data_IF_654387222885
#
_entry.id   IF_654387222885
#
_cell.length_a   1.000
_cell.length_b   1.000
_cell.length_c   1.000
_cell.angle_alpha   90.00
_cell.angle_beta   90.00
_cell.angle_gamma   90.00
#
_symmetry.space_group_name_H-M   'P 1'
#
loop_
_entity.id
_entity.type
_entity.pdbx_description
1 polymer ?
#
# COMPACT_ATOMS: atom_id res chain seq x y z
N UNK A 1 -86.69 -76.27 -40.08
CA UNK A 1 -86.25 -75.74 -41.25
C UNK A 1 -86.00 -77.19 -41.79
N UNK A 2 -86.07 -78.16 -42.86
CA UNK A 2 -86.43 -77.74 -44.21
C UNK A 2 -85.04 -78.60 -44.90
N UNK A 3 -85.77 -79.94 -45.18
CA UNK A 3 -85.66 -80.27 -46.62
C UNK A 3 -84.45 -80.93 -47.27
N UNK A 4 -84.08 -81.89 -48.06
CA UNK A 4 -84.83 -82.52 -48.70
C UNK A 4 -84.38 -83.34 -49.83
N UNK A 5 -85.41 -84.56 -50.32
CA UNK A 5 -84.87 -84.98 -52.09
C UNK A 5 -84.00 -86.05 -51.80
N UNK A 6 -84.00 -87.22 -52.66
CA UNK A 6 -84.78 -88.01 -53.46
C UNK A 6 -83.81 -87.66 -54.42
N UNK A 7 -83.71 -89.22 -55.14
CA UNK A 7 -83.63 -89.25 -57.12
C UNK A 7 -82.78 -90.49 -57.16
N UNK A 8 -83.16 -91.64 -57.43
CA UNK A 8 -84.32 -92.58 -58.52
C UNK A 8 -83.70 -92.59 -59.91
N UNK A 9 -83.72 -93.75 -60.16
CA UNK A 9 -83.95 -94.13 -61.79
C UNK A 9 -82.87 -94.83 -62.18
N UNK A 10 -82.49 -96.34 -62.59
CA UNK A 10 -83.79 -97.34 -63.28
C UNK A 10 -82.95 -98.65 -63.67
N UNK A 11 -84.07 -99.53 -63.76
CA UNK A 11 -85.32 -100.52 -64.54
C UNK A 11 -83.85 -101.26 -65.24
N UNK A 12 -84.45 -102.41 -65.57
CA UNK A 12 -85.47 -103.26 -65.66
C UNK A 12 -85.43 -104.92 -65.57
N UNK A 13 -86.74 -105.33 -65.30
CA UNK A 13 -87.10 -107.03 -65.55
C UNK A 13 -87.04 -107.17 -67.10
N UNK A 14 -87.56 -108.47 -67.62
CA UNK A 14 -88.93 -109.14 -67.23
C UNK A 14 -88.35 -111.14 -67.00
N UNK A 15 -88.97 -111.89 -66.30
CA UNK A 15 -90.64 -112.74 -66.95
C UNK A 15 -90.59 -114.18 -67.33
N UNK A 16 -90.91 -115.10 -66.41
CA UNK A 16 -91.99 -116.19 -66.37
C UNK A 16 -91.85 -117.27 -67.59
N UNK A 17 -91.92 -118.30 -66.83
CA UNK A 17 -92.97 -119.83 -66.72
C UNK A 17 -92.73 -120.45 -67.98
N UNK A 18 -92.96 -121.67 -67.43
CA UNK A 18 -93.55 -122.28 -67.15
C UNK A 18 -93.44 -124.34 -66.76
N UNK A 19 -93.91 -124.26 -65.75
CA UNK A 19 -94.59 -126.24 -65.66
C UNK A 19 -94.28 -126.89 -66.38
N UNK A 20 -93.87 -128.31 -65.63
CA UNK A 20 -94.58 -129.88 -65.26
C UNK A 20 -94.26 -130.50 -65.99
N UNK A 21 -94.21 -131.43 -65.85
CA UNK A 21 -95.29 -132.76 -65.78
C UNK A 21 -94.06 -134.11 -65.33
N UNK A 22 -94.58 -134.86 -64.28
CA UNK A 22 -94.79 -136.47 -63.90
C UNK A 22 -94.46 -137.03 -65.01
N UNK A 23 -94.45 -138.80 -64.95
CA UNK A 23 -94.28 -139.59 -63.73
C UNK A 23 -94.37 -141.14 -64.60
N UNK A 24 -93.77 -141.76 -63.68
CA UNK A 24 -94.86 -143.66 -64.05
C UNK A 24 -93.58 -144.13 -64.62
N UNK A 25 -93.17 -145.52 -64.13
CA UNK A 25 -93.37 -146.47 -63.40
C UNK A 25 -94.24 -147.91 -63.84
N UNK A 26 -93.69 -148.57 -64.06
CA UNK A 26 -94.09 -150.23 -64.44
C UNK A 26 -93.02 -151.28 -64.55
N UNK A 27 -92.33 -152.23 -63.71
CA UNK A 27 -93.38 -153.69 -63.53
C UNK A 27 -93.68 -154.43 -64.06
N UNK A 28 -93.51 -155.54 -64.58
CA UNK A 28 -92.31 -156.78 -64.11
C UNK A 28 -93.08 -158.13 -65.00
N UNK A 29 -92.33 -159.42 -64.50
CA UNK A 29 -92.28 -160.67 -64.33
C UNK A 29 -92.00 -161.59 -65.76
N UNK A 30 -91.38 -162.84 -65.25
CA UNK A 30 -91.50 -164.32 -65.85
C UNK A 30 -91.44 -164.43 -66.71
N UNK A 31 -91.07 -166.21 -67.28
CA UNK A 31 -91.05 -167.19 -66.32
C UNK A 31 -89.41 -168.45 -66.81
N UNK A 32 -89.40 -168.61 -65.48
CA UNK A 32 -88.73 -170.36 -65.23
C UNK A 32 -87.39 -171.29 -66.25
N UNK A 33 -86.59 -171.58 -66.09
CA UNK A 33 -86.04 -172.94 -65.74
C UNK A 33 -84.41 -173.05 -65.20
N UNK A 34 -83.84 -174.12 -64.71
CA UNK A 34 -82.65 -174.67 -64.20
C UNK A 34 -81.60 -173.60 -64.22
N UNK A 35 -80.67 -173.44 -63.50
CA UNK A 35 -80.29 -174.65 -62.11
C UNK A 35 -79.30 -174.30 -60.67
N UNK A 36 -79.68 -174.45 -59.68
CA UNK A 36 -79.47 -174.48 -58.30
C UNK A 36 -78.17 -173.98 -57.75
N UNK A 37 -77.59 -173.45 -58.40
CA UNK A 37 -75.92 -172.62 -58.01
C UNK A 37 -76.22 -171.63 -58.02
N UNK A 38 -76.90 -170.74 -58.58
CA UNK A 38 -76.75 -168.93 -58.96
C UNK A 38 -77.73 -168.41 -57.83
N UNK A 39 -78.64 -169.33 -57.00
CA UNK A 39 -79.52 -168.64 -56.16
C UNK A 39 -79.15 -168.07 -54.92
N UNK A 40 -78.42 -169.32 -53.97
CA UNK A 40 -77.58 -168.84 -53.22
C UNK A 40 -76.62 -167.65 -52.98
N UNK A 41 -76.00 -167.38 -54.32
CA UNK A 41 -75.04 -166.20 -54.35
C UNK A 41 -75.88 -165.08 -54.38
N UNK A 42 -77.28 -165.00 -55.31
CA UNK A 42 -77.62 -163.79 -55.12
C UNK A 42 -78.30 -163.01 -53.63
N UNK A 43 -78.63 -164.53 -52.96
CA UNK A 43 -78.99 -164.78 -51.62
C UNK A 43 -78.15 -163.49 -50.86
N UNK A 44 -76.62 -164.12 -50.83
CA UNK A 44 -75.85 -163.62 -50.30
C UNK A 44 -74.84 -162.39 -50.64
N UNK A 45 -75.15 -161.42 -51.78
CA UNK A 45 -75.40 -160.26 -52.44
C UNK A 45 -76.40 -159.79 -52.13
N UNK A 46 -77.20 -159.90 -52.04
CA UNK A 46 -78.29 -158.74 -50.94
C UNK A 46 -77.97 -158.51 -49.79
N UNK A 47 -77.67 -159.49 -48.82
CA UNK A 47 -77.18 -159.38 -47.28
C UNK A 47 -76.53 -158.62 -47.22
N UNK A 48 -74.98 -158.94 -48.14
CA UNK A 48 -74.22 -157.61 -48.17
C UNK A 48 -74.60 -156.40 -48.51
N UNK A 49 -75.17 -155.93 -49.55
CA UNK A 49 -75.93 -154.97 -50.01
C UNK A 49 -76.74 -154.12 -48.87
N UNK A 50 -77.31 -155.06 -47.86
CA UNK A 50 -78.11 -153.98 -46.82
C UNK A 50 -77.68 -154.00 -45.73
N UNK A 51 -76.37 -154.59 -45.32
CA UNK A 51 -74.68 -154.34 -44.49
C UNK A 51 -74.31 -153.16 -44.95
N UNK A 52 -74.16 -152.88 -45.71
CA UNK A 52 -73.13 -151.98 -46.27
C UNK A 52 -74.43 -150.87 -46.61
N UNK A 53 -75.64 -150.58 -46.90
CA UNK A 53 -76.45 -149.43 -47.01
C UNK A 53 -76.20 -149.16 -45.19
N UNK A 54 -76.97 -149.72 -44.39
CA UNK A 54 -76.45 -149.52 -42.88
C UNK A 54 -75.68 -148.85 -42.32
N UNK A 55 -74.76 -149.46 -42.52
CA UNK A 55 -73.01 -148.94 -42.61
C UNK A 55 -73.03 -147.25 -43.07
N UNK A 56 -73.39 -146.74 -44.41
CA UNK A 56 -73.52 -145.91 -44.77
C UNK A 56 -74.26 -144.54 -44.22
N UNK A 57 -75.30 -145.22 -43.78
CA UNK A 57 -76.88 -144.56 -42.42
C UNK A 57 -75.44 -144.10 -41.48
N UNK A 58 -75.29 -145.13 -40.98
CA UNK A 58 -74.50 -144.62 -39.54
C UNK A 58 -73.27 -143.42 -40.14
N UNK A 59 -72.15 -143.65 -40.51
CA UNK A 59 -71.17 -143.21 -41.48
C UNK A 59 -71.80 -141.73 -41.46
N UNK A 60 -72.74 -141.10 -42.11
CA UNK A 60 -73.20 -140.64 -42.26
C UNK A 60 -73.99 -139.48 -40.71
N UNK A 61 -74.39 -140.42 -40.37
CA UNK A 61 -74.80 -139.94 -39.01
C UNK A 61 -73.67 -139.01 -37.80
N UNK A 62 -72.42 -139.93 -37.92
CA UNK A 62 -71.21 -140.06 -37.54
C UNK A 62 -70.50 -138.01 -37.89
N UNK A 63 -70.19 -137.82 -39.31
CA UNK A 63 -69.66 -136.95 -39.99
C UNK A 63 -70.29 -135.42 -39.65
N UNK A 64 -72.09 -135.81 -39.35
CA UNK A 64 -73.03 -134.65 -39.26
C UNK A 64 -72.50 -134.65 -37.78
N UNK A 65 -72.32 -135.72 -36.48
CA UNK A 65 -71.55 -135.26 -35.38
C UNK A 65 -70.45 -134.42 -35.32
N UNK A 66 -69.72 -134.74 -36.13
CA UNK A 66 -68.47 -134.10 -36.00
C UNK A 66 -68.32 -132.57 -37.14
N UNK A 67 -69.47 -132.55 -37.81
CA UNK A 67 -69.43 -131.29 -38.10
C UNK A 67 -70.12 -129.92 -37.31
N UNK A 68 -70.82 -130.86 -36.42
CA UNK A 68 -71.43 -129.68 -35.34
C UNK A 68 -70.50 -129.68 -34.45
N UNK A 69 -69.78 -130.28 -33.58
CA UNK A 69 -68.73 -130.17 -33.19
C UNK A 69 -67.95 -129.36 -33.95
N UNK A 70 -67.19 -128.85 -34.92
CA UNK A 70 -66.78 -128.20 -35.47
C UNK A 70 -67.33 -126.97 -35.38
N UNK A 71 -68.21 -127.06 -35.79
CA UNK A 71 -69.14 -125.36 -35.87
C UNK A 71 -69.33 -124.69 -34.50
N UNK A 72 -69.62 -125.74 -33.67
CA UNK A 72 -69.31 -125.32 -32.30
C UNK A 72 -67.84 -124.40 -31.59
N UNK A 73 -67.17 -125.19 -32.08
CA UNK A 73 -65.64 -124.98 -31.82
C UNK A 73 -65.13 -123.38 -32.89
N UNK A 74 -65.73 -123.06 -33.96
CA UNK A 74 -65.37 -122.04 -34.96
C UNK A 74 -66.34 -121.11 -34.41
N UNK A 75 -67.32 -120.76 -33.22
CA UNK A 75 -67.73 -119.94 -32.97
C UNK A 75 -67.20 -119.59 -31.75
N UNK A 76 -66.38 -120.38 -30.87
CA UNK A 76 -65.79 -120.02 -29.37
C UNK A 76 -64.48 -119.68 -29.86
N UNK A 77 -64.27 -120.31 -30.90
CA UNK A 77 -62.88 -119.15 -31.14
C UNK A 77 -63.00 -117.72 -32.08
N UNK A 78 -64.17 -117.55 -32.79
CA UNK A 78 -64.62 -116.73 -33.35
C UNK A 78 -65.56 -115.30 -31.89
N UNK A 79 -65.98 -115.82 -31.08
CA UNK A 79 -66.14 -115.49 -29.91
C UNK A 79 -64.65 -114.82 -28.78
N UNK A 80 -63.77 -115.61 -28.84
CA UNK A 80 -62.36 -115.45 -28.33
C UNK A 80 -61.68 -114.04 -29.39
N UNK A 81 -61.64 -113.99 -30.45
CA UNK A 81 -61.25 -113.56 -31.40
C UNK A 81 -62.11 -111.90 -31.37
N UNK A 82 -63.33 -111.95 -31.21
CA UNK A 82 -63.94 -111.12 -30.83
C UNK A 82 -63.81 -110.10 -29.68
N UNK A 83 -63.86 -110.87 -28.62
CA UNK A 83 -62.82 -110.51 -27.45
C UNK A 83 -61.38 -109.71 -27.21
N UNK A 84 -60.33 -110.52 -28.58
CA UNK A 84 -59.34 -110.35 -28.64
C UNK A 84 -59.37 -108.44 -29.31
N UNK A 85 -60.32 -108.53 -30.19
CA UNK A 85 -60.51 -107.39 -31.13
C UNK A 85 -61.04 -106.56 -29.77
N UNK A 86 -61.56 -106.33 -29.19
CA UNK A 86 -62.17 -105.67 -28.46
C UNK A 86 -61.30 -105.09 -27.01
N UNK A 87 -59.97 -106.23 -27.00
CA UNK A 87 -59.38 -105.78 -25.86
C UNK A 87 -57.95 -104.82 -26.76
N UNK A 88 -57.86 -105.60 -28.06
CA UNK A 88 -56.77 -104.48 -28.52
C UNK A 88 -57.47 -103.16 -29.49
N UNK A 89 -58.83 -103.12 -29.84
CA UNK A 89 -59.61 -101.83 -29.64
C UNK A 89 -59.47 -100.92 -28.24
N UNK A 90 -59.46 -101.16 -26.98
CA UNK A 90 -59.18 -100.23 -25.69
C UNK A 90 -57.70 -100.01 -25.65
N UNK A 91 -56.81 -101.04 -25.68
CA UNK A 91 -55.34 -101.44 -25.52
C UNK A 91 -55.17 -99.87 -26.24
N UNK A 92 -55.34 -99.37 -28.10
CA UNK A 92 -55.56 -98.63 -28.93
C UNK A 92 -56.51 -97.32 -28.53
N UNK A 93 -56.91 -97.10 -27.59
CA UNK A 93 -57.58 -96.07 -27.03
C UNK A 93 -56.60 -95.70 -26.14
N UNK A 94 -55.97 -96.83 -24.90
CA UNK A 94 -55.07 -96.16 -23.77
C UNK A 94 -53.70 -95.84 -24.37
N UNK A 95 -53.62 -96.41 -25.46
CA UNK A 95 -52.26 -96.01 -25.63
C UNK A 95 -52.46 -94.22 -26.55
N UNK A 96 -53.09 -94.20 -27.01
CA UNK A 96 -53.68 -92.83 -27.69
C UNK A 96 -53.91 -91.86 -26.82
N UNK A 97 -54.48 -92.53 -25.68
CA UNK A 97 -54.70 -91.34 -23.89
C UNK A 97 -53.29 -91.13 -23.70
N UNK A 98 -52.11 -92.04 -23.54
CA UNK A 98 -50.99 -92.14 -22.92
C UNK A 98 -50.04 -91.07 -23.86
N UNK A 99 -49.88 -90.51 -25.45
CA UNK A 99 -49.71 -90.39 -25.96
C UNK A 99 -49.84 -88.64 -26.00
N UNK A 100 -51.16 -88.79 -25.53
CA UNK A 100 -51.75 -87.52 -25.65
C UNK A 100 -51.36 -86.76 -24.01
N UNK A 101 -51.48 -87.10 -22.70
CA UNK A 101 -51.47 -87.27 -21.75
C UNK A 101 -49.76 -87.15 -21.57
N UNK A 102 -48.73 -87.80 -22.66
CA UNK A 102 -47.03 -87.86 -22.52
C UNK A 102 -46.69 -86.13 -23.33
N UNK A 103 -47.91 -85.52 -24.06
CA UNK A 103 -47.50 -84.60 -25.08
C UNK A 103 -47.84 -83.34 -23.76
N UNK A 104 -49.32 -83.48 -23.13
CA UNK A 104 -49.18 -82.31 -22.15
C UNK A 104 -48.31 -82.66 -21.17
N UNK A 105 -47.58 -83.54 -20.54
CA UNK A 105 -46.91 -83.29 -19.62
C UNK A 105 -45.45 -82.94 -20.09
N UNK A 106 -44.61 -83.11 -21.25
CA UNK A 106 -43.77 -82.52 -22.04
C UNK A 106 -44.01 -80.88 -22.24
N UNK A 107 -45.53 -80.42 -22.39
CA UNK A 107 -45.64 -78.75 -22.76
C UNK A 107 -45.80 -78.29 -21.13
N UNK A 108 -45.79 -79.37 -20.14
CA UNK A 108 -46.04 -78.51 -18.87
C UNK A 108 -44.54 -78.34 -18.35
N UNK A 109 -43.45 -79.60 -18.52
CA UNK A 109 -42.69 -79.38 -18.38
C UNK A 109 -41.58 -78.41 -19.12
N UNK A 110 -41.79 -78.36 -20.02
CA UNK A 110 -41.36 -76.87 -20.75
C UNK A 110 -42.26 -75.57 -20.67
N UNK A 111 -43.02 -75.76 -19.91
CA UNK A 111 -43.88 -74.64 -19.77
C UNK A 111 -43.23 -74.13 -18.22
N UNK A 112 -42.99 -75.16 -17.11
CA UNK A 112 -41.94 -74.69 -15.75
C UNK A 112 -40.49 -74.69 -15.94
N UNK A 113 -39.73 -74.92 -17.01
CA UNK A 113 -38.48 -74.34 -17.52
C UNK A 113 -38.39 -72.96 -17.95
N UNK A 114 -39.65 -72.88 -18.74
CA UNK A 114 -39.69 -71.07 -19.34
C UNK A 114 -39.95 -70.60 -18.21
N UNK A 115 -40.30 -70.53 -17.37
CA UNK A 115 -41.31 -70.20 -15.82
C UNK A 115 -40.23 -69.61 -14.82
N UNK A 116 -39.26 -70.60 -14.65
CA UNK A 116 -38.48 -71.04 -14.36
C UNK A 116 -36.85 -70.03 -14.51
N UNK A 117 -36.98 -70.41 -15.61
CA UNK A 117 -35.94 -68.61 -16.86
C UNK A 117 -36.45 -67.37 -16.31
N UNK A 118 -37.64 -67.40 -16.81
CA UNK A 118 -38.02 -66.28 -16.43
C UNK A 118 -38.14 -65.47 -14.88
N UNK A 119 -38.06 -66.38 -14.09
CA UNK A 119 -38.12 -66.01 -12.91
C UNK A 119 -36.22 -65.67 -12.42
N UNK A 120 -35.44 -66.56 -13.05
CA UNK A 120 -34.24 -66.53 -13.00
C UNK A 120 -33.78 -64.82 -13.74
N UNK A 121 -34.09 -64.56 -14.81
CA UNK A 121 -34.17 -63.39 -15.23
C UNK A 121 -34.75 -62.50 -14.38
N UNK A 122 -35.78 -62.29 -14.17
CA UNK A 122 -36.32 -60.94 -13.14
C UNK A 122 -35.75 -60.91 -12.19
N UNK A 123 -35.15 -61.59 -10.93
CA UNK A 123 -33.96 -61.78 -9.87
C UNK A 123 -32.24 -61.40 -10.58
N UNK A 124 -32.41 -61.33 -11.98
CA UNK A 124 -31.43 -61.37 -12.22
C UNK A 124 -31.13 -59.66 -12.30
N UNK A 125 -32.32 -58.89 -12.91
CA UNK A 125 -32.55 -57.42 -13.44
C UNK A 125 -33.13 -57.03 -12.09
N UNK A 126 -33.78 -57.56 -10.91
CA UNK A 126 -34.15 -57.15 -10.01
C UNK A 126 -32.39 -57.05 -9.24
N UNK A 127 -31.78 -57.86 -9.18
CA UNK A 127 -30.31 -57.85 -8.64
C UNK A 127 -29.65 -56.70 -9.22
N UNK A 128 -29.65 -56.11 -10.24
CA UNK A 128 -29.11 -55.55 -11.67
C UNK A 128 -28.99 -53.91 -10.67
N UNK A 129 -30.75 -53.59 -11.17
CA UNK A 129 -31.22 -52.28 -10.76
C UNK A 129 -31.29 -52.38 -9.13
N UNK A 130 -31.32 -53.05 -8.16
CA UNK A 130 -30.58 -52.86 -7.11
C UNK A 130 -29.19 -52.21 -6.46
N UNK A 131 -28.08 -52.88 -7.17
CA UNK A 131 -27.27 -52.40 -7.26
C UNK A 131 -26.98 -51.21 -8.36
N UNK A 132 -27.62 -51.36 -9.03
CA UNK A 132 -27.44 -49.67 -10.11
C UNK A 132 -28.13 -48.61 -8.76
N UNK A 133 -29.04 -49.01 -7.95
CA UNK A 133 -29.29 -47.81 -7.21
C UNK A 133 -28.55 -48.04 -6.02
N UNK A 134 -27.87 -48.56 -5.58
CA UNK A 134 -27.07 -48.88 -4.80
C UNK A 134 -25.87 -47.99 -5.26
N UNK A 135 -25.54 -47.80 -6.07
CA UNK A 135 -24.16 -46.84 -6.50
C UNK A 135 -24.85 -45.62 -7.16
N UNK A 136 -25.87 -45.40 -7.30
CA UNK A 136 -26.19 -44.14 -7.45
C UNK A 136 -26.23 -43.37 -6.10
N UNK A 137 -27.00 -44.31 -5.04
CA UNK A 137 -27.30 -43.54 -3.76
C UNK A 137 -25.67 -43.19 -3.07
N UNK A 138 -24.83 -43.89 -3.48
CA UNK A 138 -23.01 -43.67 -3.39
C UNK A 138 -22.36 -42.42 -3.65
N UNK A 139 -22.74 -42.48 -5.31
CA UNK A 139 -22.05 -41.31 -5.73
C UNK A 139 -22.89 -40.17 -5.38
N UNK A 140 -24.19 -40.20 -5.33
CA UNK A 140 -24.77 -38.90 -4.71
C UNK A 140 -24.66 -38.07 -3.14
N UNK A 141 -24.33 -39.50 -2.17
CA UNK A 141 -23.80 -39.20 -0.76
C UNK A 141 -22.23 -38.32 -1.14
N UNK A 142 -21.57 -39.26 -1.70
CA UNK A 142 -19.88 -38.89 -2.21
C UNK A 142 -20.32 -37.36 -2.44
N UNK A 143 -21.06 -37.00 -3.54
CA UNK A 143 -21.12 -35.17 -4.01
C UNK A 143 -21.88 -34.50 -3.31
N UNK A 144 -22.41 -34.93 -2.31
CA UNK A 144 -23.09 -33.87 -1.24
C UNK A 144 -22.12 -33.78 -0.39
N UNK A 145 -20.90 -34.83 0.08
CA UNK A 145 -19.76 -34.29 0.73
C UNK A 145 -18.74 -34.00 0.50
N UNK A 146 -18.95 -34.11 -1.10
CA UNK A 146 -17.83 -33.17 -1.57
C UNK A 146 -18.01 -31.72 -1.84
N UNK A 147 -19.36 -31.67 -2.23
CA UNK A 147 -19.82 -30.36 -1.87
C UNK A 147 -20.42 -29.39 -1.07
N UNK A 148 -20.37 -29.86 0.34
CA UNK A 148 -20.54 -29.30 1.56
C UNK A 148 -18.65 -29.24 2.00
N UNK A 149 -17.60 -30.14 1.77
CA UNK A 149 -16.24 -29.40 1.89
C UNK A 149 -16.16 -28.41 0.77
N UNK A 150 -16.65 -28.58 -0.12
CA UNK A 150 -15.92 -26.91 -0.92
C UNK A 150 -16.26 -26.22 -0.52
N UNK A 151 -17.87 -25.55 -0.09
CA UNK A 151 -18.57 -24.61 0.43
C UNK A 151 -18.21 -24.47 1.90
N UNK A 152 -17.39 -25.20 2.99
CA UNK A 152 -17.20 -24.60 3.88
C UNK A 152 -15.40 -24.26 3.85
N UNK A 153 -14.62 -24.94 2.76
CA UNK A 153 -13.54 -24.19 2.20
C UNK A 153 -13.42 -23.30 1.75
N UNK A 154 -14.83 -22.52 0.80
CA UNK A 154 -14.96 -20.85 0.38
C UNK A 154 -15.73 -20.37 1.92
N UNK A 155 -16.30 -20.90 2.76
CA UNK A 155 -16.57 -20.22 3.60
C UNK A 155 -15.47 -19.44 4.26
N UNK A 156 -14.17 -20.04 4.77
CA UNK A 156 -13.29 -20.34 5.39
C UNK A 156 -12.38 -18.81 4.28
N UNK A 157 -12.06 -19.26 3.07
CA UNK A 157 -11.14 -18.07 2.20
C UNK A 157 -12.16 -17.00 2.47
N UNK A 158 -13.43 -16.99 2.39
CA UNK A 158 -14.66 -15.37 2.32
C UNK A 158 -14.04 -15.03 3.93
N UNK A 159 -13.65 -15.72 5.18
CA UNK A 159 -13.81 -15.24 6.00
C UNK A 159 -11.98 -14.66 6.09
N UNK A 160 -11.29 -15.59 5.71
CA UNK A 160 -9.58 -15.15 5.32
C UNK A 160 -9.92 -13.65 4.68
N UNK A 161 -10.49 -13.19 3.61
CA UNK A 161 -10.74 -12.16 2.94
C UNK A 161 -11.37 -11.24 3.94
N UNK A 162 -12.15 -11.04 4.50
CA UNK A 162 -12.47 -10.45 5.49
C UNK A 162 -11.75 -10.20 6.35
N UNK A 163 -11.14 -10.81 6.65
CA UNK A 163 -9.27 -10.56 7.71
C UNK A 163 -8.83 -9.54 7.51
N UNK A 164 -8.50 -9.52 5.71
CA UNK A 164 -7.19 -8.87 4.97
C UNK A 164 -7.98 -7.87 4.64
N UNK A 165 -9.06 -7.27 4.56
CA UNK A 165 -9.86 -6.16 4.51
C UNK A 165 -9.84 -4.94 5.37
N UNK A 166 -10.21 -6.12 6.93
CA UNK A 166 -10.01 -5.13 8.12
C UNK A 166 -8.79 -4.82 8.28
N UNK A 167 -7.54 -5.92 7.94
CA UNK A 167 -6.11 -5.35 8.07
C UNK A 167 -5.60 -4.24 7.22
N UNK A 168 -6.41 -4.65 6.65
CA UNK A 168 -6.06 -3.16 4.67
C UNK A 168 -6.83 -2.16 5.30
N UNK A 169 -7.45 -1.81 5.89
CA UNK A 169 -8.61 -0.75 6.52
C UNK A 169 -7.54 0.18 7.65
N UNK A 170 -6.66 -0.91 8.59
CA UNK A 170 -6.15 0.05 9.36
C UNK A 170 -4.30 0.55 8.79
N UNK A 171 -3.96 -0.48 8.12
CA UNK A 171 -2.98 0.31 6.96
C UNK A 171 -3.38 1.75 6.17
N UNK A 172 -4.36 1.94 6.18
CA UNK A 172 -5.32 3.08 5.34
C UNK A 172 -4.91 4.08 6.51
N UNK A 173 -5.42 3.79 7.61
CA UNK A 173 -5.67 4.83 9.03
C UNK A 173 -3.80 5.16 9.42
N UNK A 174 -3.54 4.31 9.35
CA UNK A 174 -1.78 4.22 9.40
C UNK A 174 -0.79 5.11 8.64
N UNK A 175 -1.53 4.92 7.12
CA UNK A 175 -0.72 6.15 6.25
C UNK A 175 -1.23 7.84 6.81
N UNK A 176 -2.57 7.58 7.06
CA UNK A 176 -3.08 9.02 7.38
C UNK A 176 -2.19 9.73 8.64
N UNK A 177 -2.36 9.00 9.46
CA UNK A 177 -1.17 9.32 10.52
C UNK A 177 0.15 9.73 10.47
N UNK A 178 1.00 8.79 9.42
CA UNK A 178 2.28 8.92 8.83
C UNK A 178 2.02 9.85 8.46
N UNK A 179 1.21 10.84 7.79
CA UNK A 179 1.07 11.69 6.43
C UNK A 179 1.04 12.66 7.45
N UNK A 180 0.36 13.10 8.66
CA UNK A 180 0.12 14.05 9.95
C UNK A 180 1.53 14.05 10.52
N UNK A 181 2.50 13.22 10.62
CA UNK A 181 3.28 13.11 11.65
C UNK A 181 4.61 13.67 10.27
N UNK A 182 4.67 13.71 9.22
CA UNK A 182 5.37 14.09 8.19
C UNK A 182 5.23 15.72 8.18
N UNK A 183 4.13 16.08 8.43
CA UNK A 183 3.72 17.58 8.33
C UNK A 183 3.84 17.86 9.59
N UNK A 184 3.72 17.93 10.71
CA UNK A 184 4.38 18.35 11.84
C UNK A 184 5.58 18.31 11.63
N UNK A 185 6.46 17.50 11.32
CA UNK A 185 7.60 17.31 11.19
C UNK A 185 8.44 18.31 10.39
N UNK A 186 7.57 18.60 8.79
CA UNK A 186 8.42 19.32 7.95
C UNK A 186 7.57 21.37 8.49
N UNK A 187 7.12 21.22 9.47
CA UNK A 187 6.52 22.39 10.46
C UNK A 187 7.74 22.89 11.16
N UNK A 188 7.57 21.86 12.43
CA UNK A 188 8.87 22.17 13.28
C UNK A 188 10.33 22.46 12.57
N UNK A 189 10.89 21.98 11.29
CA UNK A 189 11.73 22.19 10.75
C UNK A 189 11.75 23.85 10.02
N UNK A 190 10.30 24.13 9.37
CA UNK A 190 10.51 25.93 9.11
C UNK A 190 10.55 26.52 10.14
N UNK A 191 10.34 26.43 11.35
CA UNK A 191 10.37 26.97 12.61
C UNK A 191 11.61 26.68 13.45
N UNK A 192 12.51 25.97 13.23
CA UNK A 192 13.90 25.88 13.96
C UNK A 192 14.83 26.87 12.69
N UNK A 193 14.29 26.26 11.34
CA UNK A 193 15.03 27.47 10.62
C UNK A 193 14.94 29.09 10.58
N UNK A 194 13.21 29.59 10.64
CA UNK A 194 13.06 30.90 10.90
C UNK A 194 14.31 31.21 12.61
N UNK A 195 13.58 30.46 13.55
CA UNK A 195 14.73 30.65 14.82
C UNK A 195 15.88 30.69 14.36
N UNK A 196 16.73 29.99 13.86
CA UNK A 196 17.91 30.16 13.18
C UNK A 196 18.01 31.75 12.43
N UNK A 197 17.35 32.05 11.92
CA UNK A 197 17.43 33.31 11.07
C UNK A 197 17.38 34.30 11.69
N UNK A 198 16.69 34.26 12.61
CA UNK A 198 16.29 35.18 14.14
C UNK A 198 17.31 35.21 14.88
N UNK A 199 18.04 34.11 15.32
CA UNK A 199 19.55 34.02 15.72
C UNK A 199 20.52 34.78 14.82
N UNK A 200 20.91 34.56 13.93
CA UNK A 200 21.72 35.25 12.57
C UNK A 200 21.76 36.52 12.78
N UNK A 201 20.24 37.37 12.56
CA UNK A 201 19.72 38.79 12.75
C UNK A 201 20.35 39.40 14.13
N UNK A 202 20.30 38.82 15.40
CA UNK A 202 20.41 39.07 16.77
C UNK A 202 21.64 39.54 16.52
N UNK A 203 23.06 38.08 16.23
CA UNK A 203 24.47 38.50 16.02
C UNK A 203 24.80 39.58 15.14
N UNK A 204 24.31 39.78 14.07
CA UNK A 204 24.44 40.87 13.21
C UNK A 204 24.24 41.90 13.91
N UNK A 205 23.12 42.71 15.47
CA UNK A 205 22.85 43.75 15.31
C UNK A 205 23.99 43.75 16.46
N UNK A 206 24.44 42.99 17.15
CA UNK A 206 25.65 42.83 18.57
C UNK A 206 26.41 43.40 17.91
N UNK A 207 27.02 42.62 16.92
CA UNK A 207 28.07 43.24 16.17
C UNK A 207 28.61 44.36 15.72
N UNK A 208 27.29 45.41 14.94
CA UNK A 208 26.94 46.68 14.93
C UNK A 208 27.21 47.35 15.81
N UNK A 209 26.51 46.95 17.08
CA UNK A 209 26.58 47.43 18.26
C UNK A 209 27.83 47.63 19.04
N UNK A 210 28.27 46.48 18.85
CA UNK A 210 29.63 46.97 19.47
C UNK A 210 31.06 47.69 18.61
N UNK A 211 30.57 47.74 17.10
CA UNK A 211 31.45 48.25 16.38
C UNK A 211 30.60 49.91 16.95
N UNK A 212 29.87 50.20 16.96
CA UNK A 212 29.27 52.00 17.64
C UNK A 212 29.89 51.91 18.88
N UNK A 213 29.75 51.30 19.77
CA UNK A 213 30.45 51.23 21.16
C UNK A 213 31.77 51.71 21.34
N UNK A 214 32.69 50.94 20.13
CA UNK A 214 34.37 50.95 19.90
C UNK A 214 34.33 52.66 19.58
N UNK A 215 33.04 53.34 18.43
CA UNK A 215 33.90 54.14 17.96
C UNK A 215 33.64 55.78 18.60
N UNK A 216 32.61 54.88 19.65
CA UNK A 216 32.27 56.31 20.52
C UNK A 216 33.19 56.30 21.91
N UNK A 217 34.09 55.34 22.31
CA UNK A 217 34.85 55.31 22.46
C UNK A 217 35.85 55.71 22.20
N UNK A 218 36.32 55.39 21.02
CA UNK A 218 37.45 56.12 20.64
C UNK A 218 37.06 57.98 20.63
N UNK A 219 36.09 58.48 20.46
CA UNK A 219 35.62 59.62 19.86
C UNK A 219 35.75 60.51 21.53
N UNK A 220 35.35 59.82 23.00
CA UNK A 220 35.55 60.05 24.28
C UNK A 220 37.16 59.90 24.58
N UNK A 221 38.21 59.16 23.91
CA UNK A 221 39.76 59.31 24.29
C UNK A 221 40.05 60.49 23.27
N UNK A 222 39.49 60.82 22.82
CA UNK A 222 40.05 61.98 21.24
C UNK A 222 39.55 63.46 22.11
N UNK A 223 38.59 62.93 22.48
CA UNK A 223 38.07 64.26 23.70
C UNK A 223 38.16 64.76 24.94
N UNK A 224 38.94 63.75 25.65
CA UNK A 224 39.88 63.77 26.66
C UNK A 224 41.29 64.25 26.02
N UNK A 225 42.18 63.83 25.60
CA UNK A 225 43.21 64.64 25.00
C UNK A 225 42.94 66.41 24.33
N UNK A 226 42.20 66.40 23.89
CA UNK A 226 41.63 68.00 23.58
C UNK A 226 41.42 68.66 24.91
N UNK A 227 40.94 67.91 25.95
CA UNK A 227 40.58 68.82 27.12
C UNK A 227 42.09 69.10 27.99
N UNK A 228 42.84 67.98 27.86
CA UNK A 228 43.96 67.88 28.34
C UNK A 228 45.02 68.87 27.75
N UNK A 229 45.04 69.23 26.36
CA UNK A 229 45.85 69.87 25.85
C UNK A 229 45.55 71.47 25.97
N UNK A 230 44.13 71.41 26.08
CA UNK A 230 43.22 73.45 26.51
C UNK A 230 43.73 73.27 27.45
N UNK A 231 43.92 72.23 28.92
CA UNK A 231 44.09 72.64 30.11
C UNK A 231 45.38 72.93 30.44
N UNK A 232 46.46 72.69 29.19
CA UNK A 232 47.70 73.02 28.82
C UNK A 232 48.10 74.40 28.51
N UNK A 233 47.58 74.71 27.65
CA UNK A 233 47.15 76.20 27.33
C UNK A 233 46.56 77.48 28.02
N UNK A 234 45.52 76.72 28.95
CA UNK A 234 45.22 78.16 30.05
C UNK A 234 46.03 78.16 31.01
N UNK A 235 46.90 77.24 31.23
CA UNK A 235 47.78 77.21 32.02
C UNK A 235 49.04 77.73 31.79
N UNK A 236 49.33 77.99 30.54
CA UNK A 236 50.33 78.64 30.12
C UNK A 236 50.19 79.78 29.90
N UNK A 237 48.93 80.50 29.28
CA UNK A 237 48.28 81.74 29.41
C UNK A 237 48.52 82.24 31.21
N UNK A 238 48.11 81.67 31.90
CA UNK A 238 48.10 82.20 33.84
C UNK A 238 50.12 82.37 33.65
N UNK A 239 50.46 81.69 33.03
CA UNK A 239 51.86 81.94 33.64
C UNK A 239 52.80 83.14 32.83
N UNK A 240 52.38 83.26 31.72
CA UNK A 240 52.16 84.78 30.77
C UNK A 240 51.43 86.33 31.31
N UNK A 241 50.38 86.03 31.75
CA UNK A 241 49.84 86.89 32.28
C UNK A 241 50.70 87.42 34.17
N UNK A 242 50.75 85.79 34.67
CA UNK A 242 52.25 86.63 36.12
C UNK A 242 52.59 87.51 35.72
N UNK A 243 53.53 86.85 34.68
CA UNK A 243 54.79 87.89 34.13
C UNK A 243 54.36 88.61 33.77
N UNK A 244 53.30 89.17 32.59
CA UNK A 244 52.80 90.22 32.36
C UNK A 244 52.95 91.63 33.94
N UNK A 245 51.80 90.68 34.37
CA UNK A 245 51.69 91.69 35.84
C UNK A 245 53.34 91.64 36.48
N UNK A 246 54.39 90.90 36.33
CA UNK A 246 55.40 91.21 37.04
C UNK A 246 56.06 92.74 36.42
N UNK A 247 55.67 92.57 35.22
CA UNK A 247 56.35 93.70 34.38
C UNK A 247 55.69 94.91 34.46
N UNK A 248 54.09 95.37 34.88
CA UNK A 248 53.58 96.52 35.05
C UNK A 248 54.02 96.57 36.28
N UNK A 249 54.46 96.29 37.44
CA UNK A 249 55.12 96.24 38.90
C UNK A 249 56.49 97.11 38.94
N UNK A 250 56.79 96.54 38.24
CA UNK A 250 58.41 96.76 37.62
C UNK A 250 58.25 98.21 37.39
N UNK A 251 57.44 98.75 35.92
CA UNK A 251 57.02 99.71 35.21
C UNK A 251 56.75 100.36 36.37
N UNK A 252 55.88 100.57 37.24
CA UNK A 252 55.12 100.90 38.27
C UNK A 252 56.36 101.57 39.39
N UNK A 253 57.20 100.80 39.63
CA UNK A 253 58.39 101.17 40.39
C UNK A 253 59.75 102.47 39.99
N UNK A 254 59.37 101.88 38.63
CA UNK A 254 60.58 102.83 37.65
C UNK A 254 59.75 104.44 37.00
N UNK A 255 58.70 104.21 37.29
CA UNK A 255 57.92 105.41 37.52
C UNK A 255 58.23 106.43 38.74
N UNK A 256 57.69 105.59 39.95
CA UNK A 256 57.97 105.97 41.59
C UNK A 256 59.01 106.93 41.29
N UNK A 257 60.24 105.97 40.81
CA UNK A 257 61.78 106.17 40.56
C UNK A 257 61.69 108.02 39.73
N UNK A 258 61.71 107.73 38.68
CA UNK A 258 61.91 109.17 37.91
C UNK A 258 60.90 110.18 38.50
N UNK A 259 59.47 109.88 39.24
CA UNK A 259 59.16 111.00 40.39
C UNK A 259 59.33 111.34 41.40
N UNK A 260 60.01 110.65 42.00
CA UNK A 260 61.22 110.96 43.16
C UNK A 260 62.24 111.57 42.75
N UNK A 261 62.88 111.26 41.97
CA UNK A 261 64.44 111.98 41.04
C UNK A 261 63.73 113.75 40.35
N UNK A 262 62.64 113.53 39.61
CA UNK A 262 62.14 115.02 39.39
C UNK A 262 61.86 115.99 40.22
N UNK A 263 60.82 115.49 41.60
CA UNK A 263 61.33 116.00 42.90
C UNK A 263 62.46 116.99 43.87
N UNK A 264 63.58 115.73 43.67
CA UNK A 264 64.57 116.02 44.40
C UNK A 264 65.00 116.88 43.42
N UNK A 265 65.39 116.86 41.98
CA UNK A 265 66.21 117.83 41.12
C UNK A 265 65.04 119.28 41.17
N UNK A 266 63.92 118.98 40.86
CA UNK A 266 63.31 120.58 41.24
C UNK A 266 63.51 121.28 42.57
N UNK A 267 63.44 120.13 43.81
CA UNK A 267 63.68 120.84 45.05
C UNK A 267 65.61 121.45 44.81
N UNK A 268 66.71 121.04 44.31
CA UNK A 268 67.73 121.22 44.38
C UNK A 268 67.74 122.67 43.64
N UNK A 269 67.02 122.65 42.49
CA UNK A 269 67.10 124.24 41.24
C UNK A 269 66.32 125.14 42.12
N UNK A 270 65.03 124.56 43.29
CA UNK A 270 64.70 125.69 44.25
C UNK A 270 65.83 126.47 45.29
N UNK A 271 66.26 125.14 45.73
CA UNK A 271 66.77 125.63 47.04
C UNK A 271 68.23 126.75 46.03
N UNK A 272 68.58 126.10 44.84
CA UNK A 272 69.96 127.05 44.48
C UNK A 272 69.24 128.63 43.75
N UNK A 273 67.89 128.52 43.40
CA UNK A 273 67.71 129.70 42.93
C UNK A 273 67.04 130.62 44.06
N UNK A 274 66.78 129.86 45.48
CA UNK A 274 66.67 130.89 46.58
C UNK A 274 67.64 131.26 47.10
N UNK A 275 69.18 131.26 46.86
CA UNK A 275 70.16 131.45 47.50
C UNK A 275 70.58 132.96 46.82
N UNK A 276 71.22 133.89 47.68
CA UNK A 276 71.51 135.01 47.17
C UNK A 276 72.07 135.47 45.76
N UNK A 277 72.48 136.20 45.45
CA UNK A 277 73.19 136.09 44.13
C UNK A 277 74.89 136.67 44.57
N UNK A 278 75.37 136.47 46.02
CA UNK A 278 76.47 135.68 46.08
C UNK A 278 76.55 134.82 46.31
N UNK A 279 76.01 133.91 47.45
CA UNK A 279 75.86 132.51 47.20
C UNK A 279 75.76 131.80 46.78
N UNK A 280 74.99 131.84 45.45
CA UNK A 280 75.08 131.04 44.20
C UNK A 280 76.33 131.64 43.49
N UNK A 281 77.25 132.00 43.44
CA UNK A 281 78.55 132.41 42.91
C UNK A 281 79.55 131.74 43.58
N UNK A 282 79.32 131.89 45.17
CA UNK A 282 80.41 130.71 45.83
C UNK A 282 79.97 129.70 45.47
N UNK A 283 79.32 129.02 45.52
CA UNK A 283 78.16 127.61 45.38
C UNK A 283 79.15 127.29 43.71
N UNK A 284 78.94 128.00 42.88
CA UNK A 284 79.66 127.60 41.25
C UNK A 284 80.56 127.90 41.48
N UNK A 285 81.30 128.80 42.45
CA UNK A 285 82.98 128.59 42.45
C UNK A 285 83.22 127.33 43.05
N UNK A 286 83.06 127.32 44.11
CA UNK A 286 83.25 126.03 45.13
C UNK A 286 83.20 124.65 44.01
N UNK A 287 81.88 124.65 43.36
CA UNK A 287 81.56 123.67 42.61
C UNK A 287 83.07 123.58 40.88
N UNK A 288 82.83 124.87 41.08
CA UNK A 288 83.65 124.69 39.61
C UNK A 288 85.60 124.30 40.21
N UNK A 289 85.82 124.63 41.13
CA UNK A 289 87.22 124.58 41.82
C UNK A 289 87.30 122.98 42.32
N UNK A 290 86.11 122.43 42.91
CA UNK A 290 85.99 120.82 42.65
C UNK A 290 86.28 119.95 41.14
N UNK A 291 85.80 120.47 40.04
CA UNK A 291 85.64 119.95 39.13
C UNK A 291 86.92 120.50 38.68
N UNK A 292 87.58 121.76 38.54
CA UNK A 292 88.69 121.83 37.90
C UNK A 292 89.87 122.54 38.86
N UNK A 293 90.56 122.48 39.59
CA UNK A 293 91.43 122.53 40.78
C UNK A 293 92.27 123.81 40.12
N UNK A 294 92.28 124.67 40.83
CA UNK A 294 92.85 125.87 40.83
C UNK A 294 92.70 127.20 39.72
N UNK A 295 91.28 126.82 39.52
CA UNK A 295 90.66 127.93 38.09
C UNK A 295 89.56 128.50 39.17
N UNK A 296 88.86 128.33 40.49
CA UNK A 296 87.81 128.76 41.07
C UNK A 296 88.02 130.64 40.87
N UNK A 297 89.12 130.67 41.60
CA UNK A 297 89.84 132.33 41.87
C UNK A 297 89.17 133.56 39.95
N UNK A 298 89.35 132.76 39.23
CA UNK A 298 89.40 133.25 37.57
C UNK A 298 87.85 133.24 37.55
N UNK A 299 87.25 132.21 37.92
CA UNK A 299 85.77 132.14 37.62
C UNK A 299 84.89 133.26 38.30
N UNK A 300 85.55 133.18 39.65
CA UNK A 300 85.31 133.80 41.36
C UNK A 300 85.33 135.83 40.22
N UNK A 301 86.52 135.76 39.82
CA UNK A 301 86.72 137.59 39.36
C UNK A 301 85.74 137.61 38.39
N UNK A 302 85.62 136.43 36.88
CA UNK A 302 84.98 137.30 36.31
C UNK A 302 83.20 137.30 36.39
N UNK A 303 82.81 136.26 37.64
CA UNK A 303 81.24 136.37 38.01
C UNK A 303 81.23 138.30 39.02
N UNK A 304 81.90 138.65 39.24
CA UNK A 304 82.36 139.31 40.12
C UNK A 304 82.09 140.89 39.48
N UNK A 305 83.00 140.47 38.12
CA UNK A 305 83.46 141.43 37.26
C UNK A 305 81.92 142.03 36.41
N UNK A 306 81.28 141.04 36.27
CA UNK A 306 79.87 140.93 35.59
C UNK A 306 78.38 141.34 36.00
N UNK A 307 78.23 141.33 37.65
CA UNK A 307 77.40 141.77 38.43
C UNK A 307 77.21 143.20 38.49
N UNK A 308 77.95 144.38 38.30
CA UNK A 308 77.57 145.69 37.98
C UNK A 308 76.94 146.33 36.81
N UNK A 309 75.94 145.80 36.58
CA UNK A 309 75.14 146.72 35.75
C UNK A 309 75.24 146.75 34.21
N UNK A 310 74.38 146.55 33.06
CA UNK A 310 74.51 146.47 32.12
C UNK A 310 75.61 147.46 31.17
N UNK A 311 76.39 146.22 30.64
CA UNK A 311 77.86 146.95 29.87
C UNK A 311 78.43 147.65 30.65
N UNK A 312 78.78 147.20 31.97
CA UNK A 312 79.91 147.30 32.43
C UNK A 312 80.59 146.16 32.83
N UNK A 313 81.38 146.25 33.53
CA UNK A 313 82.58 145.06 33.39
C UNK A 313 83.65 145.77 34.76
N UNK A 314 83.63 144.91 35.90
CA UNK A 314 84.80 145.30 36.77
C UNK A 314 85.85 144.46 36.81
N UNK A 315 86.84 144.86 35.83
CA UNK A 315 88.52 143.89 35.98
C UNK A 315 89.29 144.94 36.87
N UNK A 316 89.95 144.37 38.02
CA UNK A 316 91.04 144.71 38.87
C UNK A 316 90.52 146.22 39.82
N UNK A 317 89.50 145.98 39.88
CA UNK A 317 88.99 147.16 40.80
C UNK A 317 89.04 148.19 39.99
N UNK A 318 88.13 148.31 38.74
CA UNK A 318 87.92 149.39 38.24
C UNK A 318 86.84 148.59 37.20
N UNK A 319 85.78 149.99 37.20
CA UNK A 319 84.35 149.61 36.40
C UNK A 319 84.71 150.22 34.88
N UNK A 320 84.55 149.55 33.88
CA UNK A 320 84.97 149.64 32.26
C UNK A 320 83.65 149.91 32.05
N UNK A 321 83.64 150.62 30.95
CA UNK A 321 81.90 151.00 30.24
C UNK A 321 82.76 149.97 29.00
N UNK A 322 81.94 148.79 28.46
CA UNK A 322 82.83 148.14 27.57
C UNK A 322 81.36 147.88 26.42
N UNK A 323 81.76 147.39 24.96
CA UNK A 323 80.63 147.46 23.72
C UNK A 323 79.85 146.39 24.29
N UNK A 324 78.54 146.57 23.83
CA UNK A 324 77.30 145.60 24.05
C UNK A 324 78.02 144.14 23.51
N UNK A 325 78.71 143.90 22.12
CA UNK A 325 79.35 143.14 22.03
C UNK A 325 80.47 141.71 22.55
N UNK A 326 81.17 143.03 23.51
CA UNK A 326 82.10 142.84 24.48
C UNK A 326 81.44 142.06 25.73
N UNK A 327 80.40 142.57 26.38
CA UNK A 327 79.98 142.60 27.15
C UNK A 327 78.82 141.08 26.98
N UNK A 328 78.10 140.81 25.75
CA UNK A 328 77.53 139.55 25.46
C UNK A 328 78.56 138.59 25.35
N UNK A 329 80.06 138.75 24.53
CA UNK A 329 81.34 137.61 24.54
C UNK A 329 81.60 137.08 26.17
N UNK A 330 81.55 137.95 27.13
CA UNK A 330 82.35 137.44 28.10
C UNK A 330 81.07 137.01 29.18
N UNK A 331 79.66 137.23 28.74
CA UNK A 331 78.67 136.90 29.58
C UNK A 331 78.36 135.40 28.86
N UNK A 332 78.99 135.22 27.45
CA UNK A 332 78.96 133.89 27.12
C UNK A 332 80.04 132.74 27.24
N UNK A 333 80.66 133.34 27.28
CA UNK A 333 82.36 132.80 28.16
C UNK A 333 82.02 132.68 29.64
N UNK A 334 81.25 133.07 30.27
CA UNK A 334 80.91 132.78 31.84
C UNK A 334 79.92 131.54 31.34
N UNK A 335 78.76 131.61 30.94
CA UNK A 335 77.68 130.88 30.65
C UNK A 335 78.47 129.64 29.97
N UNK A 336 79.37 129.40 28.98
CA UNK A 336 79.95 128.19 28.58
C UNK A 336 81.08 127.75 29.54
N UNK A 337 81.57 128.28 30.57
CA UNK A 337 82.29 127.81 31.53
C UNK A 337 81.25 127.09 32.84
N UNK A 338 80.02 127.42 32.88
CA UNK A 338 79.07 127.11 33.63
C UNK A 338 78.17 126.10 32.97
N UNK A 339 78.41 126.20 31.93
CA UNK A 339 77.36 124.82 31.25
C UNK A 339 78.36 123.64 31.61
N UNK A 340 79.82 123.82 31.70
CA UNK A 340 80.57 122.39 31.92
C UNK A 340 80.06 121.82 33.22
N UNK A 341 79.49 122.47 33.99
CA UNK A 341 79.26 122.04 35.57
C UNK A 341 77.43 121.11 35.56
N UNK A 342 76.94 121.21 34.36
CA UNK A 342 75.93 120.85 33.91
C UNK A 342 75.75 120.00 33.20
N UNK A 343 77.06 119.36 32.96
CA UNK A 343 77.24 117.58 32.04
C UNK A 343 77.66 116.88 33.09
#
# INVERSE_FOLDING_TARGET
ELEGANLRLKAGRPQTSDNSVQASLKEAEGPNSTTNEELESRKKQINELQTHAKNVEAENFQLRGQLDLQCTAVISLESRLEEVRADNAKLKQKVEALETSHVMQDNLDKRTVELNEQARVQELERATLAEEKKQHAETVEEDKVAHQAWMRDRDATLSELHGLQRENAKIGDYSKTVTEWISKCRNVEREKKDAQNGYNGLQCIIANLEKELNDSRHAVQDLEKELKDSRHAVQDLERENADLWLWMRSLDACCDVEIATNKFVSARTAAFQDMSGRERRDFCVARYEELYPGRGDDLDCQMKAFTYTRNRICHDGVIRDVSHEEFQRNGNDIRKKLADLGA
#
